data_IF_450439149631
#
_entry.id   IF_450439149631
#
_cell.length_a   1.000
_cell.length_b   1.000
_cell.length_c   1.000
_cell.angle_alpha   90.00
_cell.angle_beta   90.00
_cell.angle_gamma   90.00
#
_symmetry.space_group_name_H-M   'P 1'
#
loop_
_entity.id
_entity.type
_entity.pdbx_description
1 polymer ?
#
# COMPACT_ATOMS: atom_id res chain seq x y z
N UNK A 1 -6.98 25.64 13.94
CA UNK A 1 -6.77 25.61 12.59
C UNK A 1 -5.59 25.54 12.65
N UNK A 2 -5.54 25.06 11.03
CA UNK A 2 -3.67 25.28 10.29
C UNK A 2 -3.54 25.45 9.18
N UNK A 3 -2.58 25.62 8.37
CA UNK A 3 -2.27 26.13 7.40
C UNK A 3 -0.63 25.41 7.46
N UNK A 4 -0.04 24.30 6.70
CA UNK A 4 1.43 24.23 6.09
C UNK A 4 1.58 24.27 4.65
N UNK A 5 2.86 24.56 4.64
CA UNK A 5 3.24 24.38 3.03
C UNK A 5 4.78 23.95 3.06
N UNK A 6 5.06 23.18 2.71
CA UNK A 6 6.19 22.41 2.57
C UNK A 6 6.37 21.72 1.14
N UNK A 7 7.61 21.14 1.47
CA UNK A 7 8.29 20.76 -0.14
C UNK A 7 9.15 19.43 -0.26
N UNK A 8 9.14 18.34 -0.90
CA UNK A 8 10.37 17.05 -1.05
C UNK A 8 11.34 17.84 -2.29
N UNK A 9 12.30 17.58 -1.87
CA UNK A 9 13.19 17.46 -3.01
C UNK A 9 13.36 16.17 -3.24
N UNK A 10 13.32 15.81 -4.76
CA UNK A 10 13.40 14.54 -5.45
C UNK A 10 14.85 13.63 -4.82
N UNK A 11 14.67 12.37 -4.37
CA UNK A 11 15.58 11.84 -3.67
C UNK A 11 16.59 11.00 -4.81
N UNK A 12 17.59 10.96 -4.30
CA UNK A 12 18.76 10.43 -5.16
C UNK A 12 18.20 8.88 -6.44
N UNK A 13 16.87 8.32 -5.87
CA UNK A 13 16.50 7.02 -6.83
C UNK A 13 15.82 7.94 -7.82
N UNK A 14 15.09 9.02 -7.50
CA UNK A 14 14.43 9.63 -8.82
C UNK A 14 15.04 10.63 -9.79
N UNK A 15 16.46 11.00 -8.72
CA UNK A 15 17.31 11.75 -9.67
C UNK A 15 17.78 10.68 -10.80
N UNK A 16 18.54 9.77 -10.00
CA UNK A 16 19.35 8.91 -11.02
C UNK A 16 18.77 7.31 -11.35
N UNK A 17 17.80 7.13 -11.23
CA UNK A 17 17.49 5.91 -11.96
C UNK A 17 17.42 6.04 -13.39
N UNK A 18 17.99 5.34 -14.38
CA UNK A 18 17.85 5.22 -15.43
C UNK A 18 18.32 3.79 -15.76
N UNK A 19 17.15 2.90 -17.05
CA UNK A 19 17.60 1.81 -17.71
C UNK A 19 18.74 1.76 -18.66
N UNK A 20 18.63 2.99 -19.16
CA UNK A 20 19.36 3.43 -20.41
C UNK A 20 20.52 4.17 -20.03
N UNK A 21 21.42 3.95 -19.36
CA UNK A 21 22.57 4.84 -18.80
C UNK A 21 22.08 6.57 -18.19
N UNK A 22 23.33 7.12 -18.12
CA UNK A 22 23.17 8.80 -17.83
C UNK A 22 22.12 9.55 -18.79
N UNK A 23 21.89 8.55 -20.01
CA UNK A 23 20.69 9.61 -20.85
C UNK A 23 19.65 9.17 -20.30
N UNK A 24 18.86 8.46 -19.84
CA UNK A 24 17.69 8.67 -19.63
C UNK A 24 17.63 9.15 -17.84
N UNK A 25 18.62 9.50 -17.86
CA UNK A 25 18.27 10.21 -16.40
C UNK A 25 17.44 11.85 -16.19
N UNK A 26 16.62 12.03 -15.40
CA UNK A 26 15.58 13.39 -15.89
C UNK A 26 15.88 14.21 -15.04
N UNK A 27 17.16 15.20 -15.65
CA UNK A 27 18.06 16.58 -14.58
C UNK A 27 16.71 17.64 -14.44
N UNK A 28 15.58 17.29 -15.20
CA UNK A 28 14.50 18.50 -14.89
C UNK A 28 13.29 18.79 -13.94
N UNK A 29 13.66 17.37 -13.38
CA UNK A 29 12.71 17.05 -12.11
C UNK A 29 12.33 18.33 -11.06
N UNK A 30 11.28 18.74 -10.82
CA UNK A 30 10.85 19.87 -10.05
C UNK A 30 10.43 19.25 -8.51
N UNK A 31 11.40 20.18 -7.62
CA UNK A 31 10.71 19.46 -6.02
C UNK A 31 8.87 19.49 -5.90
N UNK A 32 8.69 18.49 -5.00
CA UNK A 32 7.27 18.27 -5.28
C UNK A 32 7.07 19.56 -4.20
N UNK A 33 5.86 19.96 -4.28
CA UNK A 33 5.22 21.38 -3.22
C UNK A 33 3.32 21.36 -2.82
N UNK A 34 3.49 20.65 -1.63
CA UNK A 34 2.46 20.03 -0.76
C UNK A 34 1.89 21.74 0.15
N UNK A 35 0.79 22.06 -0.38
CA UNK A 35 -0.53 22.73 0.83
C UNK A 35 -1.50 22.14 1.42
N UNK A 36 -1.21 22.15 2.85
CA UNK A 36 -2.32 21.44 3.51
C UNK A 36 -3.09 22.26 4.57
N UNK A 37 -4.26 22.68 4.51
CA UNK A 37 -5.33 23.35 5.47
C UNK A 37 -6.00 21.83 6.23
N UNK A 38 -5.90 22.40 7.30
CA UNK A 38 -5.84 21.21 8.67
C UNK A 38 -6.82 21.48 9.45
N UNK A 39 -8.06 21.25 10.21
CA UNK A 39 -8.80 21.91 10.92
C UNK A 39 -8.96 20.69 12.02
N UNK A 40 -8.76 20.56 13.27
CA UNK A 40 -9.02 20.08 14.02
C UNK A 40 -9.67 20.28 15.56
N UNK A 41 -10.41 19.13 15.89
CA UNK A 41 -10.65 18.92 17.16
C UNK A 41 -10.45 18.34 18.71
N UNK A 42 -9.73 18.75 19.07
CA UNK A 42 -9.35 17.92 20.73
C UNK A 42 -10.30 18.33 22.31
N UNK A 43 -11.24 17.81 23.04
CA UNK A 43 -11.65 17.76 24.07
C UNK A 43 -11.09 16.52 25.07
N UNK A 44 -11.26 16.98 26.12
CA UNK A 44 -10.61 16.06 27.22
C UNK A 44 -11.57 16.36 28.71
N UNK A 45 -12.68 15.80 29.27
CA UNK A 45 -13.60 15.97 30.16
C UNK A 45 -13.09 14.99 30.86
N UNK A 46 -13.51 15.19 32.64
CA UNK A 46 -13.52 14.44 33.39
C UNK A 46 -14.79 14.85 33.60
N UNK A 47 -15.51 13.63 35.13
CA UNK A 47 -16.87 13.64 34.98
C UNK A 47 -18.09 13.89 34.42
N UNK A 48 -17.84 12.78 33.54
CA UNK A 48 -19.33 13.07 32.60
C UNK A 48 -20.58 12.20 32.85
N UNK A 49 -20.41 11.07 33.63
CA UNK A 49 -21.36 10.11 33.71
C UNK A 49 -21.09 9.54 35.24
N UNK A 50 -19.46 9.71 35.39
CA UNK A 50 -19.16 9.42 37.03
C UNK A 50 -17.96 10.22 37.44
N UNK A 51 -17.83 11.14 38.58
CA UNK A 51 -16.87 11.61 39.25
C UNK A 51 -15.43 11.16 38.85
N UNK A 52 -15.18 10.19 38.42
CA UNK A 52 -13.92 9.85 38.14
C UNK A 52 -14.01 9.15 37.00
N UNK A 53 -14.40 9.09 35.86
CA UNK A 53 -14.38 9.21 34.11
C UNK A 53 -13.36 10.02 33.76
N UNK A 54 -13.20 9.76 32.45
CA UNK A 54 -12.43 10.35 31.44
C UNK A 54 -12.77 10.35 30.36
N UNK A 55 -13.41 10.99 29.37
CA UNK A 55 -13.48 11.11 28.11
C UNK A 55 -12.32 11.92 27.41
N UNK A 56 -11.88 11.36 26.34
CA UNK A 56 -11.77 12.00 25.44
C UNK A 56 -11.53 11.82 24.00
N UNK A 57 -12.03 12.57 23.10
CA UNK A 57 -12.63 12.76 21.95
C UNK A 57 -11.39 13.74 20.78
N UNK A 58 -10.71 13.30 19.87
CA UNK A 58 -9.69 13.87 18.69
C UNK A 58 -10.00 13.57 17.87
N UNK A 59 -10.67 14.40 16.70
CA UNK A 59 -11.15 14.68 15.11
C UNK A 59 -10.30 15.55 14.96
N UNK A 60 -9.68 15.32 13.65
CA UNK A 60 -9.24 16.36 12.53
C UNK A 60 -9.51 16.23 11.17
N UNK A 61 -9.68 17.04 10.83
CA UNK A 61 -9.87 17.01 9.06
C UNK A 61 -8.59 17.83 8.38
N UNK A 62 -8.44 16.90 7.51
CA UNK A 62 -7.31 17.50 6.27
C UNK A 62 -7.67 17.69 5.04
N UNK A 63 -6.92 18.44 4.28
CA UNK A 63 -6.92 18.44 2.82
C UNK A 63 -5.46 19.17 2.78
N UNK A 64 -5.13 18.60 1.16
CA UNK A 64 -4.03 18.61 1.19
C UNK A 64 -3.77 19.09 -0.77
N UNK A 65 -3.03 19.80 -1.25
CA UNK A 65 -2.38 20.25 -2.61
C UNK A 65 -1.05 19.46 -2.80
N UNK A 66 -0.54 18.82 -3.69
CA UNK A 66 0.59 18.33 -3.77
C UNK A 66 0.98 18.90 -5.37
N UNK A 67 1.40 19.38 -5.62
CA UNK A 67 2.08 20.38 -7.18
C UNK A 67 3.24 19.42 -7.57
N UNK A 68 3.42 19.11 -8.71
CA UNK A 68 4.82 18.39 -8.99
C UNK A 68 5.01 17.30 -8.32
N UNK A 69 4.32 16.35 -8.17
CA UNK A 69 4.43 14.98 -7.55
C UNK A 69 4.81 14.20 -8.85
N UNK A 70 6.08 13.82 -8.08
CA UNK A 70 6.76 12.83 -8.48
C UNK A 70 6.67 11.20 -8.86
N UNK A 71 6.27 10.75 -9.61
CA UNK A 71 6.04 9.84 -10.09
C UNK A 71 6.84 8.62 -11.01
N UNK A 72 6.99 7.39 -11.51
CA UNK A 72 7.39 7.24 -12.50
C UNK A 72 6.47 6.40 -13.64
N UNK A 73 7.25 6.38 -14.68
CA UNK A 73 5.67 6.44 -15.64
C UNK A 73 6.64 5.53 -17.21
N UNK A 74 6.40 4.74 -17.99
CA UNK A 74 6.80 3.78 -18.99
C UNK A 74 6.66 4.32 -19.97
N UNK A 75 7.81 5.11 -20.96
CA UNK A 75 7.73 5.87 -21.87
C UNK A 75 9.00 6.82 -22.30
N UNK A 76 8.71 7.25 -23.55
CA UNK A 76 9.79 7.61 -24.28
C UNK A 76 10.64 8.96 -23.01
N UNK A 77 12.01 8.37 -22.96
CA UNK A 77 12.54 9.21 -21.60
C UNK A 77 13.47 10.39 -22.23
N UNK A 78 13.35 11.29 -23.58
CA UNK A 78 13.63 12.31 -23.62
C UNK A 78 12.81 13.37 -23.98
N UNK A 79 13.50 14.80 -23.10
CA UNK A 79 12.23 15.25 -23.47
C UNK A 79 12.76 16.71 -24.85
N UNK A 80 12.06 16.72 -25.99
CA UNK A 80 12.72 17.76 -27.10
C UNK A 80 13.10 17.14 -28.29
N UNK A 81 12.81 15.73 -28.23
CA UNK A 81 12.97 14.91 -29.68
C UNK A 81 13.65 13.74 -29.51
N UNK A 82 13.67 12.22 -30.87
CA UNK A 82 14.23 11.00 -30.31
C UNK A 82 15.58 11.49 -30.60
N UNK A 83 16.52 11.03 -29.65
CA UNK A 83 17.81 10.76 -30.41
C UNK A 83 18.17 9.87 -31.54
N UNK A 84 19.16 10.14 -32.41
CA UNK A 84 19.22 9.16 -33.36
C UNK A 84 19.35 7.52 -33.26
N UNK A 85 20.28 7.69 -32.34
CA UNK A 85 20.89 6.40 -31.72
C UNK A 85 19.45 5.99 -31.36
N UNK A 86 18.76 6.35 -30.27
CA UNK A 86 17.59 5.76 -29.83
C UNK A 86 16.59 5.12 -30.60
N UNK A 87 16.61 5.57 -31.68
CA UNK A 87 15.90 5.23 -32.96
C UNK A 87 16.21 4.31 -33.76
N UNK A 88 18.03 3.89 -33.84
CA UNK A 88 18.28 2.95 -34.39
C UNK A 88 18.41 1.57 -33.30
N UNK A 89 18.61 1.82 -31.86
CA UNK A 89 19.10 0.16 -31.48
C UNK A 89 17.71 0.09 -30.79
N UNK A 90 16.70 0.55 -30.87
CA UNK A 90 14.97 -0.03 -30.19
C UNK A 90 15.16 0.81 -28.94
N UNK A 91 15.95 1.18 -28.19
CA UNK A 91 16.20 2.12 -26.69
C UNK A 91 15.14 2.91 -26.71
N UNK A 92 13.82 2.96 -27.00
CA UNK A 92 12.85 4.20 -26.81
C UNK A 92 12.01 4.32 -26.22
N UNK A 93 11.49 3.49 -24.93
CA UNK A 93 10.47 3.12 -23.88
C UNK A 93 11.49 2.80 -22.93
N UNK A 94 11.47 3.70 -21.95
CA UNK A 94 11.99 2.93 -20.67
C UNK A 94 11.55 3.70 -19.25
N UNK A 95 11.08 3.29 -17.81
CA UNK A 95 10.94 3.35 -16.85
C UNK A 95 11.41 4.69 -16.26
N UNK A 96 10.34 6.18 -16.35
CA UNK A 96 11.24 7.42 -16.20
C UNK A 96 10.57 7.95 -15.07
N UNK A 97 11.04 8.41 -14.23
CA UNK A 97 10.78 9.82 -13.03
C UNK A 97 10.38 11.44 -14.25
N UNK A 98 9.01 11.57 -13.44
CA UNK A 98 8.40 12.45 -14.19
C UNK A 98 7.64 13.20 -12.83
N UNK A 99 7.18 14.92 -13.37
CA UNK A 99 6.58 15.17 -12.81
C UNK A 99 5.16 15.64 -13.10
N UNK A 100 4.14 14.66 -12.54
CA UNK A 100 2.97 14.33 -12.73
C UNK A 100 2.18 15.98 -12.99
N UNK A 101 1.66 16.09 -14.12
CA UNK A 101 0.79 17.44 -14.70
C UNK A 101 -0.26 17.99 -13.91
N UNK A 102 -0.95 16.98 -13.35
CA UNK A 102 -2.15 17.24 -12.10
C UNK A 102 -1.62 17.67 -11.07
N UNK A 103 -2.26 18.43 -10.26
CA UNK A 103 -2.33 18.50 -8.89
C UNK A 103 -2.73 17.39 -8.63
N UNK A 104 -2.19 16.65 -6.99
CA UNK A 104 -2.67 15.43 -6.33
C UNK A 104 -3.26 15.93 -5.17
N UNK A 105 -4.29 15.55 -5.10
CA UNK A 105 -4.99 16.26 -3.33
C UNK A 105 -5.57 14.66 -2.70
N UNK A 106 -4.59 15.06 -1.34
CA UNK A 106 -5.50 13.93 -0.13
C UNK A 106 -6.20 15.04 0.48
N UNK A 107 -7.40 13.74 0.83
CA UNK A 107 -8.04 14.19 1.26
C UNK A 107 -8.69 13.05 3.14
N UNK A 108 -8.76 13.77 4.11
CA UNK A 108 -9.33 12.89 4.81
C UNK A 108 -9.75 13.39 5.43
N UNK A 109 -10.16 12.41 6.74
CA UNK A 109 -10.43 12.70 8.56
C UNK A 109 -10.32 11.83 9.47
N UNK A 110 -9.73 11.88 10.51
CA UNK A 110 -8.93 11.13 11.71
C UNK A 110 -9.98 10.97 12.99
N UNK A 111 -10.22 10.24 13.37
CA UNK A 111 -11.20 10.21 14.51
C UNK A 111 -10.48 9.50 15.98
N UNK A 112 -10.25 9.86 17.05
CA UNK A 112 -9.98 9.44 18.33
C UNK A 112 -10.99 9.57 19.35
N UNK A 113 -11.41 8.23 19.69
CA UNK A 113 -12.06 8.60 20.73
C UNK A 113 -11.58 7.36 22.11
N UNK A 114 -11.20 7.86 23.50
CA UNK A 114 -10.78 7.15 24.63
C UNK A 114 -11.92 7.81 25.40
N UNK A 115 -12.48 6.22 26.23
CA UNK A 115 -13.18 6.64 27.38
C UNK A 115 -12.50 5.14 28.41
N UNK A 116 -12.37 5.53 29.41
CA UNK A 116 -12.05 5.29 30.88
C UNK A 116 -12.94 5.36 32.29
N UNK A 117 -14.03 4.34 32.62
CA UNK A 117 -14.05 4.66 33.97
C UNK A 117 -13.65 4.11 34.80
N UNK A 118 -12.32 3.79 34.78
CA UNK A 118 -11.82 3.10 35.83
C UNK A 118 -12.05 1.08 35.72
N UNK A 119 -13.15 0.97 35.86
CA UNK A 119 -13.66 -0.22 35.99
C UNK A 119 -13.77 -0.99 34.43
N UNK A 120 -14.36 0.07 33.32
CA UNK A 120 -14.64 -0.11 31.88
C UNK A 120 -14.20 0.79 30.95
N UNK A 121 -13.24 0.06 29.86
CA UNK A 121 -12.88 1.20 29.18
C UNK A 121 -13.03 0.87 27.74
N UNK A 122 -13.41 1.77 26.99
CA UNK A 122 -13.36 1.69 25.30
C UNK A 122 -12.79 2.56 24.47
N UNK A 123 -11.86 2.24 23.43
CA UNK A 123 -11.04 3.10 22.69
C UNK A 123 -11.17 2.37 21.02
N UNK A 124 -11.70 3.59 20.45
CA UNK A 124 -12.03 3.89 18.70
C UNK A 124 -11.24 5.19 18.16
N UNK A 125 -10.46 3.87 17.11
CA UNK A 125 -9.92 4.71 16.22
C UNK A 125 -10.63 4.59 14.70
N UNK A 126 -10.45 5.56 13.87
CA UNK A 126 -11.57 5.62 12.57
C UNK A 126 -10.42 6.39 11.93
N UNK A 127 -10.47 6.09 10.83
CA UNK A 127 -9.28 6.92 9.48
C UNK A 127 -10.10 6.57 8.23
N UNK A 128 -10.63 8.00 7.63
CA UNK A 128 -11.05 7.89 6.27
C UNK A 128 -10.01 8.76 5.54
N UNK A 129 -9.68 8.45 4.01
CA UNK A 129 -9.02 8.77 3.33
C UNK A 129 -9.50 8.79 1.73
N UNK A 130 -9.20 9.98 1.00
CA UNK A 130 -9.46 9.87 -0.56
C UNK A 130 -7.84 10.33 -0.87
N UNK A 131 -7.80 9.56 -2.20
CA UNK A 131 -6.65 10.81 -2.92
C UNK A 131 -6.96 10.37 -4.73
N UNK A 132 -6.23 11.18 -5.41
CA UNK A 132 -5.92 11.04 -6.35
C UNK A 132 -4.79 10.64 -6.97
N UNK A 133 -3.63 10.58 -6.52
CA UNK A 133 -2.43 10.03 -6.33
C UNK A 133 -2.37 9.06 -7.43
N UNK A 134 -1.46 9.57 -8.66
CA UNK A 134 -1.60 8.87 -9.69
C UNK A 134 -0.95 7.48 -9.16
N UNK A 135 -1.12 5.71 -9.80
CA UNK A 135 -0.05 4.78 -9.59
C UNK A 135 1.27 5.32 -10.06
N UNK A 136 2.38 4.39 -10.12
CA UNK A 136 3.45 4.32 -10.81
C UNK A 136 3.24 3.32 -11.82
N UNK A 137 4.77 3.34 -12.27
CA UNK A 137 4.55 1.98 -13.54
C UNK A 137 5.39 0.86 -13.29
N UNK A 138 6.19 1.06 -11.93
CA UNK A 138 7.10 0.18 -11.22
C UNK A 138 5.94 -0.63 -10.50
N UNK A 139 4.77 -0.05 -10.13
CA UNK A 139 3.75 -0.27 -8.91
C UNK A 139 3.92 -2.14 -9.09
N UNK A 140 3.18 -2.56 -10.43
CA UNK A 140 3.31 -3.82 -10.65
C UNK A 140 3.90 -4.26 -11.97
N UNK A 141 5.03 -4.98 -11.83
CA UNK A 141 5.88 -5.71 -13.18
C UNK A 141 5.37 -6.84 -13.36
N UNK A 142 4.48 -6.86 -14.49
CA UNK A 142 4.41 -8.31 -15.38
C UNK A 142 5.64 -9.27 -15.25
N UNK A 143 5.62 -10.47 -15.30
CA UNK A 143 6.70 -11.54 -15.85
C UNK A 143 6.95 -11.35 -17.00
N UNK A 144 7.97 -11.14 -17.37
CA UNK A 144 8.82 -10.77 -18.65
C UNK A 144 8.63 -12.73 -19.42
N UNK A 145 7.68 -12.59 -20.43
CA UNK A 145 7.21 -13.21 -21.47
C UNK A 145 8.20 -13.61 -22.27
N UNK A 146 8.93 -14.58 -22.27
CA UNK A 146 10.28 -15.10 -23.03
C UNK A 146 11.74 -14.45 -23.51
N UNK A 147 11.72 -13.26 -21.98
CA UNK A 147 12.84 -12.54 -21.65
C UNK A 147 13.57 -11.85 -23.23
N UNK A 148 12.59 -11.26 -23.73
CA UNK A 148 12.85 -10.57 -24.72
C UNK A 148 13.68 -8.69 -24.02
N UNK A 149 14.69 -8.13 -24.91
CA UNK A 149 14.68 -7.06 -24.14
C UNK A 149 13.82 -6.07 -23.86
N UNK A 150 12.85 -6.10 -24.71
CA UNK A 150 11.75 -4.86 -24.33
C UNK A 150 10.90 -5.47 -22.92
N UNK A 151 10.72 -6.78 -22.52
CA UNK A 151 10.11 -6.80 -21.42
C UNK A 151 10.81 -7.13 -20.25
N UNK A 152 12.43 -7.10 -20.42
CA UNK A 152 13.49 -6.65 -19.34
C UNK A 152 13.07 -5.22 -18.94
N UNK A 153 12.92 -4.06 -20.18
CA UNK A 153 13.03 -2.81 -19.46
C UNK A 153 11.49 -2.77 -18.77
N UNK A 154 10.29 -3.80 -19.00
CA UNK A 154 9.43 -3.21 -18.27
C UNK A 154 9.46 -3.47 -16.95
N UNK A 155 10.45 -3.97 -16.51
CA UNK A 155 10.44 -4.44 -15.28
C UNK A 155 10.68 -3.14 -14.20
N UNK A 156 10.15 -2.99 -13.31
CA UNK A 156 10.60 -2.14 -11.94
C UNK A 156 11.07 -2.37 -11.04
N UNK A 157 11.83 -3.55 -11.09
CA UNK A 157 12.91 -3.92 -10.02
C UNK A 157 12.70 -3.46 -8.57
N UNK A 158 11.34 -3.26 -7.96
CA UNK A 158 10.95 -2.83 -6.78
C UNK A 158 11.37 -1.18 -6.25
N UNK A 159 11.20 -0.45 -7.59
CA UNK A 159 11.16 1.04 -7.48
C UNK A 159 10.39 1.70 -6.71
N UNK A 160 9.35 1.06 -6.82
CA UNK A 160 8.03 1.72 -5.84
C UNK A 160 7.16 0.52 -4.93
N UNK A 161 6.52 0.97 -3.93
CA UNK A 161 5.94 -0.04 -3.71
C UNK A 161 4.36 -0.05 -3.60
N UNK A 162 3.11 -0.25 -3.26
CA UNK A 162 1.80 -0.52 -3.95
C UNK A 162 1.12 -0.16 -3.41
N UNK A 163 1.32 -0.95 -2.05
CA UNK A 163 0.62 -1.34 -0.94
C UNK A 163 0.17 0.48 -0.39
N UNK A 164 -1.33 0.96 -0.60
CA UNK A 164 -1.90 1.57 -0.39
C UNK A 164 -2.88 1.23 0.97
N UNK A 165 -2.82 2.15 2.06
CA UNK A 165 -4.10 2.31 2.58
C UNK A 165 -5.10 2.09 2.58
N UNK A 166 -5.98 0.94 3.09
CA UNK A 166 -7.75 1.16 2.64
C UNK A 166 -7.84 2.81 2.67
N UNK A 167 -8.84 2.62 1.97
CA UNK A 167 -10.12 4.53 1.68
C UNK A 167 -10.73 4.60 3.26
N UNK A 168 -10.70 3.30 3.94
CA UNK A 168 -11.19 3.79 5.43
C UNK A 168 -10.89 2.37 6.37
N UNK A 169 -10.31 2.03 7.70
CA UNK A 169 -9.87 1.68 8.39
C UNK A 169 -10.32 1.93 9.70
N UNK A 170 -10.50 0.95 10.84
CA UNK A 170 -11.00 1.24 11.83
C UNK A 170 -10.76 0.30 13.18
N UNK A 171 -10.38 0.47 14.99
CA UNK A 171 -10.19 0.00 15.63
C UNK A 171 -11.02 0.44 16.61
N UNK A 172 -12.23 -0.52 17.39
CA UNK A 172 -13.04 -0.47 18.39
C UNK A 172 -12.29 -1.29 19.25
N UNK A 173 -11.83 -1.06 20.53
CA UNK A 173 -11.50 -1.97 21.64
C UNK A 173 -12.31 -1.65 22.96
N UNK A 174 -12.65 -2.63 23.33
CA UNK A 174 -13.59 -2.77 24.80
C UNK A 174 -13.26 -3.73 25.72
N UNK A 175 -13.12 -3.05 27.03
CA UNK A 175 -12.68 -4.29 27.84
C UNK A 175 -12.89 -3.67 29.07
N UNK A 176 -12.96 -4.52 30.72
CA UNK A 176 -12.96 -4.57 31.67
C UNK A 176 -11.73 -4.98 32.62
N UNK A 177 -11.89 -3.93 33.86
CA UNK A 177 -10.43 -4.44 34.96
C UNK A 177 -10.99 -5.02 35.96
N UNK A 178 -10.23 -5.85 36.80
CA UNK A 178 -10.85 -6.65 37.85
C UNK A 178 -9.53 -6.46 39.02
N UNK A 179 -9.95 -6.95 40.17
CA UNK A 179 -8.75 -7.07 41.58
C UNK A 179 -8.01 -6.08 41.62
N UNK A 180 -8.41 -4.61 41.87
CA UNK A 180 -7.81 -3.50 41.55
C UNK A 180 -7.01 -3.63 40.33
N UNK A 181 -7.27 -3.48 39.45
CA UNK A 181 -6.96 -3.54 37.91
C UNK A 181 -5.36 -4.69 37.82
N UNK A 182 -6.12 -5.82 38.66
CA UNK A 182 -4.56 -6.36 38.28
C UNK A 182 -5.30 -7.57 36.86
N UNK A 183 -6.43 -7.52 36.63
CA UNK A 183 -7.00 -8.69 35.68
C UNK A 183 -7.96 -7.53 34.89
N UNK A 184 -7.05 -7.50 33.47
CA UNK A 184 -7.75 -6.79 32.63
C UNK A 184 -8.42 -7.71 31.32
N UNK A 185 -9.53 -7.60 30.91
CA UNK A 185 -9.66 -8.75 30.25
C UNK A 185 -10.49 -7.50 28.72
N UNK A 186 -9.88 -7.49 27.44
CA UNK A 186 -11.03 -7.16 26.90
C UNK A 186 -10.61 -7.81 25.25
N UNK A 187 -11.51 -7.01 24.32
CA UNK A 187 -11.54 -7.65 22.84
C UNK A 187 -11.69 -6.57 22.01
N UNK A 188 -10.95 -6.67 20.91
CA UNK A 188 -10.71 -5.53 19.89
C UNK A 188 -11.35 -6.25 18.46
N UNK A 189 -12.05 -5.09 17.48
CA UNK A 189 -12.79 -5.32 16.53
C UNK A 189 -11.81 -4.68 15.36
N UNK A 190 -11.43 -5.62 14.82
CA UNK A 190 -10.12 -4.56 13.34
C UNK A 190 -11.78 -3.95 12.44
N UNK A 191 -11.51 -3.08 11.33
CA UNK A 191 -12.31 -3.13 10.59
C UNK A 191 -12.07 -2.35 9.18
N UNK A 192 -11.76 -3.03 7.84
CA UNK A 192 -10.75 -2.64 6.62
C UNK A 192 -11.95 -2.61 5.66
N UNK A 193 -11.99 -1.32 5.53
CA UNK A 193 -12.83 -0.73 4.42
C UNK A 193 -12.52 -1.25 2.36
N UNK A 194 -12.82 -0.70 1.70
CA UNK A 194 -12.91 -0.76 -0.02
C UNK A 194 -11.18 -0.64 0.01
N UNK A 195 -10.29 -1.10 -0.39
CA UNK A 195 -8.66 -0.56 -0.88
C UNK A 195 -8.75 -0.73 -2.64
N UNK A 196 -7.10 -0.56 -2.61
CA UNK A 196 -6.66 -0.08 -3.48
C UNK A 196 -5.65 -0.92 -3.65
N UNK A 197 -5.08 -1.94 -5.12
CA UNK A 197 -3.84 -2.44 -5.28
C UNK A 197 -3.59 -1.85 -6.78
N UNK A 198 -2.57 -2.15 -7.36
CA UNK A 198 -1.88 -1.85 -8.75
C UNK A 198 -2.11 -3.18 -9.29
N UNK A 199 -2.45 -3.00 -10.77
CA UNK A 199 -2.88 -4.19 -11.86
C UNK A 199 -1.47 -4.31 -12.33
N UNK A 200 -1.53 -5.51 -13.53
CA UNK A 200 -0.55 -5.58 -14.36
C UNK A 200 -0.95 -4.46 -15.34
N UNK A 201 -2.58 -4.46 -15.67
CA UNK A 201 -2.72 -3.82 -16.67
C UNK A 201 -2.16 -2.14 -17.07
N UNK A 202 -2.21 -1.62 -17.96
CA UNK A 202 -1.17 -0.01 -18.12
C UNK A 202 -2.26 0.78 -18.65
N UNK A 203 -2.43 2.00 -18.13
CA UNK A 203 -2.95 2.71 -18.15
C UNK A 203 -2.40 3.89 -18.94
N UNK A 204 -2.80 4.07 -20.31
CA UNK A 204 -2.11 5.42 -20.44
C UNK A 204 -2.58 6.86 -20.16
N UNK A 205 -1.70 7.52 -20.16
CA UNK A 205 -2.02 9.23 -19.55
C UNK A 205 -1.35 10.10 -20.54
N UNK A 206 -1.49 11.68 -20.19
CA UNK A 206 -1.07 12.47 -21.10
C UNK A 206 -1.93 12.84 -22.32
N UNK A 207 -3.47 11.82 -22.62
CA UNK A 207 -4.12 11.74 -23.61
C UNK A 207 -3.42 10.75 -24.88
N UNK A 208 -2.18 10.19 -24.51
CA UNK A 208 -1.53 9.36 -25.13
C UNK A 208 -2.16 7.94 -25.36
N UNK A 209 -1.85 6.59 -26.23
CA UNK A 209 -2.21 5.30 -26.12
C UNK A 209 -1.77 4.84 -27.17
N UNK A 210 -1.26 3.59 -26.68
CA UNK A 210 -0.54 2.65 -27.78
C UNK A 210 -1.53 2.07 -28.98
N UNK A 211 -0.86 2.47 -29.94
CA UNK A 211 -1.13 1.97 -31.46
C UNK A 211 0.11 1.29 -31.79
N UNK A 212 -0.36 -0.18 -32.23
CA UNK A 212 0.05 -1.32 -32.24
C UNK A 212 1.47 -1.18 -33.99
N UNK A 213 0.32 -0.74 -34.66
CA UNK A 213 1.10 -0.60 -35.97
C UNK A 213 1.55 1.18 -36.50
N UNK A 214 1.60 1.72 -35.47
CA UNK A 214 2.35 2.95 -35.60
C UNK A 214 3.50 2.94 -36.29
N UNK A 215 3.87 3.81 -36.88
CA UNK A 215 5.77 3.79 -37.89
C UNK A 215 6.03 4.79 -37.01
N UNK A 216 5.74 5.37 -35.57
CA UNK A 216 6.72 6.17 -33.92
C UNK A 216 5.30 5.65 -33.10
N UNK A 217 6.20 5.03 -32.17
CA UNK A 217 5.11 4.19 -31.73
C UNK A 217 5.41 5.82 -29.98
N UNK A 218 4.48 6.50 -29.39
CA UNK A 218 4.27 7.63 -28.62
C UNK A 218 3.62 7.41 -27.43
N UNK A 219 3.59 6.85 -26.54
CA UNK A 219 2.88 6.71 -25.32
C UNK A 219 3.40 6.45 -23.75
N UNK A 220 2.59 7.27 -23.13
CA UNK A 220 2.74 7.18 -21.43
C UNK A 220 2.12 6.39 -20.57
N UNK A 221 2.92 5.16 -19.70
CA UNK A 221 1.56 4.29 -19.19
C UNK A 221 1.89 4.13 -17.43
N UNK A 222 1.17 4.09 -16.81
CA UNK A 222 1.08 4.03 -15.38
C UNK A 222 0.30 2.79 -15.15
N UNK A 223 0.63 1.50 -14.29
CA UNK A 223 -0.06 0.71 -13.97
C UNK A 223 -1.65 0.78 -13.17
N UNK A 224 -2.54 0.76 -13.63
CA UNK A 224 -3.98 0.30 -13.14
C UNK A 224 -4.83 0.21 -12.45
N UNK A 225 -5.57 0.50 -11.24
CA UNK A 225 -5.81 -0.05 -9.83
C UNK A 225 -7.18 -1.02 -10.02
N UNK A 226 -6.80 -2.25 -9.14
CA UNK A 226 -7.73 -2.78 -8.79
C UNK A 226 -8.61 -2.46 -7.56
N UNK A 227 -9.83 -2.93 -7.56
CA UNK A 227 -10.36 -2.53 -5.84
C UNK A 227 -10.60 -3.91 -5.07
N UNK A 228 -10.08 -3.59 -4.48
CA UNK A 228 -10.35 -4.83 -3.35
C UNK A 228 -11.78 -4.93 -2.40
N UNK A 229 -12.40 -5.54 -2.67
CA UNK A 229 -13.64 -5.27 -1.94
C UNK A 229 -13.48 -5.37 -0.12
N UNK A 230 -14.22 -4.91 0.53
CA UNK A 230 -14.34 -4.77 2.11
C UNK A 230 -13.90 -6.28 2.37
N UNK A 231 -12.78 -5.96 3.71
CA UNK A 231 -12.42 -6.95 4.46
C UNK A 231 -13.60 -7.43 5.45
N UNK A 232 -13.94 -8.48 5.88
CA UNK A 232 -14.57 -9.45 7.43
C UNK A 232 -13.58 -8.44 8.53
N UNK A 233 -14.26 -8.13 9.36
CA UNK A 233 -14.33 -7.73 10.61
C UNK A 233 -13.62 -8.71 11.32
N UNK A 234 -12.24 -8.47 12.02
CA UNK A 234 -11.43 -9.25 12.82
C UNK A 234 -11.55 -9.01 14.16
N UNK A 235 -11.83 -10.13 14.68
CA UNK A 235 -11.93 -9.92 16.28
C UNK A 235 -10.59 -10.64 16.87
N UNK A 236 -10.44 -9.73 17.84
CA UNK A 236 -9.06 -9.97 18.69
C UNK A 236 -9.17 -10.16 20.41
N UNK A 237 -9.44 -11.08 21.15
CA UNK A 237 -9.60 -11.31 22.57
C UNK A 237 -8.32 -11.26 23.04
N UNK A 238 -8.41 -10.76 24.56
CA UNK A 238 -7.15 -10.52 25.16
C UNK A 238 -7.47 -10.62 26.66
N UNK A 239 -6.32 -11.53 27.66
CA UNK A 239 -6.55 -11.43 28.83
C UNK A 239 -4.89 -10.89 29.14
N UNK A 240 -5.30 -9.96 30.62
CA UNK A 240 -3.87 -9.80 31.16
C UNK A 240 -4.01 -9.20 33.04
N UNK A 241 -2.94 -10.48 33.09
CA UNK A 241 -3.82 -10.69 34.65
C UNK A 241 -1.78 -9.96 35.48
N UNK A 242 -1.61 -9.52 36.28
CA UNK A 242 -0.84 -9.17 37.69
C UNK A 242 -1.01 -9.89 38.58
N UNK A 243 -0.62 -11.23 38.55
CA UNK A 243 -0.73 -12.03 39.95
C UNK A 243 0.31 -11.62 40.99
N UNK A 244 1.17 -11.20 40.73
CA UNK A 244 2.39 -10.16 41.98
C UNK A 244 2.97 -9.30 41.16
N UNK A 245 3.20 -7.73 41.47
CA UNK A 245 3.95 -6.73 41.56
C UNK A 245 4.80 -7.03 40.48
N UNK A 246 4.81 -6.37 39.49
CA UNK A 246 5.70 -6.36 38.07
C UNK A 246 5.73 -7.62 37.46
N UNK A 247 5.21 -8.63 37.59
CA UNK A 247 4.76 -9.68 36.73
C UNK A 247 3.49 -9.55 36.26
N UNK A 248 3.41 -9.24 34.85
CA UNK A 248 2.18 -9.35 34.13
C UNK A 248 1.91 -10.40 33.00
N UNK A 249 1.22 -11.50 32.89
CA UNK A 249 1.02 -12.33 32.10
C UNK A 249 -0.31 -11.96 31.00
N UNK A 250 -0.16 -12.32 29.81
CA UNK A 250 -0.81 -11.62 28.68
C UNK A 250 -1.10 -13.20 27.85
N UNK A 251 -2.16 -13.17 27.38
CA UNK A 251 -2.58 -14.25 26.73
C UNK A 251 -3.83 -13.28 25.72
N UNK A 252 -3.87 -13.55 24.47
CA UNK A 252 -4.22 -12.91 23.07
C UNK A 252 -4.52 -14.32 22.15
N UNK A 253 -5.53 -14.04 22.02
CA UNK A 253 -5.98 -14.59 20.73
C UNK A 253 -6.50 -13.79 19.54
N UNK A 254 -6.09 -13.98 18.37
CA UNK A 254 -6.01 -12.93 17.53
C UNK A 254 -6.99 -13.98 16.58
N UNK A 255 -7.50 -13.26 15.54
CA UNK A 255 -8.50 -13.45 14.46
C UNK A 255 -9.15 -14.83 15.14
N UNK A 256 -9.90 -14.63 16.07
CA UNK A 256 -10.93 -15.70 17.10
C UNK A 256 -11.95 -16.52 15.97
N UNK A 257 -12.75 -16.07 14.95
CA UNK A 257 -13.33 -16.69 13.96
C UNK A 257 -12.12 -16.99 12.81
N UNK A 258 -11.10 -17.31 12.49
CA UNK A 258 -10.32 -17.96 11.60
C UNK A 258 -10.95 -17.12 10.34
N UNK A 259 -11.04 -15.57 10.44
CA UNK A 259 -11.62 -15.15 8.87
C UNK A 259 -10.07 -15.16 7.96
N UNK A 260 -10.46 -15.30 6.03
CA UNK A 260 -9.82 -14.92 5.86
C UNK A 260 -9.85 -13.72 5.26
N UNK A 261 -8.36 -13.05 5.24
CA UNK A 261 -8.53 -11.73 4.64
C UNK A 261 -7.21 -11.34 4.63
N UNK A 262 -7.11 -10.13 3.86
CA UNK A 262 -5.73 -10.04 3.22
C UNK A 262 -5.11 -8.11 4.57
N UNK A 263 -4.23 -8.52 4.95
CA UNK A 263 -3.97 -7.23 5.75
C UNK A 263 -3.34 -6.14 4.27
N UNK A 264 -4.22 -4.80 4.60
CA UNK A 264 -4.27 -3.92 3.23
C UNK A 264 -2.42 -2.84 3.63
N UNK A 265 -1.26 -3.32 4.90
CA UNK A 265 0.01 -3.30 4.56
C UNK A 265 0.33 -4.14 4.51
N UNK A 266 0.15 -5.34 4.01
CA UNK A 266 1.16 -6.62 4.19
C UNK A 266 2.24 -6.11 2.66
N UNK A 267 3.46 -6.77 3.02
CA UNK A 267 4.68 -6.04 1.65
C UNK A 267 4.72 -7.45 0.98
N UNK A 268 3.32 -8.57 0.98
CA UNK A 268 2.77 -9.19 -0.27
C UNK A 268 1.97 -8.60 -1.16
N UNK A 269 1.58 -7.82 -1.04
CA UNK A 269 0.47 -6.86 -1.43
C UNK A 269 1.37 -5.86 -2.81
N UNK A 270 2.88 -5.99 -2.38
CA UNK A 270 3.59 -4.54 -3.24
C UNK A 270 4.43 -5.19 -4.19
N UNK A 271 4.49 -6.52 -4.84
CA UNK A 271 5.18 -6.98 -5.86
C UNK A 271 4.09 -7.99 -6.81
N UNK A 272 4.03 -7.82 -7.89
CA UNK A 272 3.69 -8.03 -9.13
C UNK A 272 4.34 -10.12 -8.83
N UNK A 273 5.79 -9.93 -9.01
CA UNK A 273 6.40 -11.04 -8.84
C UNK A 273 6.58 -11.77 -7.65
N UNK A 274 5.54 -11.78 -6.65
CA UNK A 274 4.81 -12.48 -5.61
C UNK A 274 3.74 -13.48 -5.93
N UNK A 275 2.88 -12.62 -6.90
CA UNK A 275 1.59 -13.20 -7.63
C UNK A 275 1.81 -14.42 -7.96
N UNK A 276 2.74 -14.94 -8.52
CA UNK A 276 3.08 -15.99 -9.26
C UNK A 276 3.77 -17.26 -8.31
N UNK A 277 2.94 -18.29 -8.16
CA UNK A 277 3.13 -19.52 -8.28
C UNK A 277 3.68 -20.64 -9.12
N UNK A 278 4.76 -21.40 -9.19
CA UNK A 278 5.20 -21.83 -10.25
C UNK A 278 4.68 -23.73 -9.42
N UNK A 279 3.74 -23.90 -9.70
CA UNK A 279 3.86 -25.18 -9.49
C UNK A 279 4.27 -26.79 -10.75
N UNK A 280 5.74 -26.68 -10.02
CA UNK A 280 6.33 -28.01 -10.87
C UNK A 280 5.37 -28.99 -11.26
N UNK A 281 4.64 -29.49 -12.08
CA UNK A 281 4.20 -30.71 -12.37
C UNK A 281 5.01 -31.22 -13.18
N UNK A 282 5.97 -32.32 -13.24
CA UNK A 282 6.92 -33.33 -13.28
C UNK A 282 6.41 -33.87 -15.02
N UNK A 283 7.66 -33.63 -15.52
CA UNK A 283 7.99 -33.64 -17.07
C UNK A 283 6.93 -33.80 -18.55
N UNK A 284 7.37 -33.10 -19.68
CA UNK A 284 6.26 -33.13 -20.40
C UNK A 284 6.00 -34.23 -21.81
N UNK A 285 4.75 -34.03 -22.15
CA UNK A 285 4.60 -34.84 -23.35
C UNK A 285 4.09 -33.57 -24.72
N UNK A 286 4.08 -32.37 -24.34
CA UNK A 286 3.15 -31.47 -25.55
C UNK A 286 3.74 -30.09 -25.79
N UNK A 287 4.04 -29.75 -26.78
CA UNK A 287 4.49 -28.24 -26.84
C UNK A 287 3.08 -27.23 -26.92
N UNK A 288 3.28 -26.14 -26.07
CA UNK A 288 1.96 -25.26 -25.86
C UNK A 288 1.68 -24.63 -27.37
N UNK A 289 0.37 -24.50 -27.27
CA UNK A 289 -0.74 -23.70 -27.99
C UNK A 289 -0.20 -22.49 -28.67
N UNK A 290 0.11 -21.83 -29.66
CA UNK A 290 0.37 -20.54 -29.64
C UNK A 290 -1.16 -19.63 -28.85
N UNK A 291 -0.29 -18.78 -28.29
CA UNK A 291 -1.00 -17.74 -26.86
C UNK A 291 -0.94 -18.15 -25.29
N UNK A 292 -0.39 -19.13 -24.86
CA UNK A 292 0.01 -19.68 -23.81
C UNK A 292 1.48 -19.84 -23.00
N UNK A 293 0.80 -18.91 -21.91
CA UNK A 293 2.22 -18.67 -20.94
C UNK A 293 3.40 -20.39 -20.83
N UNK A 294 4.06 -20.34 -21.92
CA UNK A 294 4.97 -21.48 -21.52
C UNK A 294 6.24 -20.97 -21.34
N UNK A 295 7.31 -21.47 -20.34
CA UNK A 295 8.51 -21.11 -20.48
C UNK A 295 9.44 -22.26 -20.60
N UNK A 296 10.49 -21.12 -21.29
CA UNK A 296 11.88 -21.99 -21.69
C UNK A 296 12.50 -22.96 -21.40
N UNK A 297 12.03 -23.41 -20.12
CA UNK A 297 13.00 -24.44 -19.78
C UNK A 297 12.55 -26.03 -19.74
N UNK A 298 11.47 -26.14 -20.89
CA UNK A 298 11.28 -27.77 -20.83
C UNK A 298 10.17 -28.22 -19.78
N UNK A 299 9.70 -27.56 -18.94
CA UNK A 299 9.01 -28.26 -17.81
C UNK A 299 7.42 -27.87 -17.99
N UNK A 300 6.02 -27.86 -18.17
CA UNK A 300 5.10 -27.83 -18.41
C UNK A 300 4.59 -27.46 -16.66
N UNK A 301 4.34 -26.22 -16.62
CA UNK A 301 4.19 -25.61 -14.97
C UNK A 301 3.10 -24.99 -15.48
N UNK A 302 1.96 -24.76 -15.46
CA UNK A 302 0.89 -23.50 -15.82
C UNK A 302 1.06 -22.83 -14.68
N UNK A 303 1.81 -21.67 -14.89
CA UNK A 303 1.96 -20.29 -13.98
C UNK A 303 0.74 -19.72 -13.79
N UNK A 304 0.45 -20.35 -12.48
CA UNK A 304 -1.14 -19.61 -12.06
C UNK A 304 -0.47 -18.26 -10.97
N UNK A 305 -1.58 -16.81 -11.87
CA UNK A 305 -1.03 -15.80 -10.62
C UNK A 305 -2.49 -16.24 -9.46
N UNK A 306 -1.74 -16.31 -8.24
CA UNK A 306 -2.59 -16.87 -6.76
C UNK A 306 -2.06 -15.74 -5.92
N UNK A 307 -3.06 -15.21 -5.60
CA UNK A 307 -2.68 -13.90 -4.45
C UNK A 307 -2.80 -15.20 -3.08
N UNK A 308 -1.65 -15.24 -2.79
CA UNK A 308 -1.29 -15.96 -1.38
C UNK A 308 -0.98 -14.85 -0.28
N UNK A 309 -1.15 -13.74 -0.03
CA UNK A 309 -0.74 -12.59 0.83
C UNK A 309 -1.84 -12.83 1.81
N UNK A 310 -2.64 -13.92 1.78
CA UNK A 310 -3.24 -13.63 3.11
C UNK A 310 -3.24 -13.68 4.29
N UNK A 311 -3.14 -12.80 5.23
CA UNK A 311 -3.27 -12.93 6.63
C UNK A 311 -2.99 -13.93 7.74
N UNK A 312 -2.72 -14.22 8.81
CA UNK A 312 -2.83 -15.44 9.63
C UNK A 312 -4.06 -15.23 10.02
N UNK A 313 -4.70 -16.74 9.97
CA UNK A 313 -5.66 -17.28 11.10
C UNK A 313 -5.82 -17.54 12.18
N UNK A 314 -6.72 -18.08 13.04
CA UNK A 314 -6.66 -17.75 14.40
C UNK A 314 -5.49 -18.02 15.29
N UNK A 315 -4.42 -17.18 15.62
CA UNK A 315 -3.07 -17.19 16.18
C UNK A 315 -3.25 -17.29 17.74
N UNK A 316 -2.77 -17.85 18.81
CA UNK A 316 -2.80 -17.65 19.84
C UNK A 316 -1.23 -17.20 20.48
N UNK A 317 -1.22 -15.84 21.11
CA UNK A 317 0.03 -15.05 21.33
C UNK A 317 -0.14 -15.61 23.33
N UNK A 318 0.95 -15.67 23.65
CA UNK A 318 1.11 -15.61 25.13
C UNK A 318 2.34 -14.69 25.40
N UNK A 319 1.78 -13.83 26.52
CA UNK A 319 3.41 -13.03 26.86
C UNK A 319 3.87 -13.03 27.98
N UNK A 320 4.84 -13.01 28.85
CA UNK A 320 5.26 -12.99 30.12
C UNK A 320 6.12 -11.24 29.78
N UNK A 321 6.16 -10.34 31.21
CA UNK A 321 6.89 -9.78 31.27
C UNK A 321 6.96 -9.18 32.59
N UNK A 322 8.45 -9.09 32.99
CA UNK A 322 8.49 -9.64 34.84
C UNK A 322 9.09 -7.62 34.71
N UNK A 323 9.16 -6.82 35.32
CA UNK A 323 10.00 -5.82 35.79
C UNK A 323 10.82 -5.85 37.38
N UNK A 324 11.51 -5.79 37.67
CA UNK A 324 12.72 -5.99 38.76
C UNK A 324 12.90 -4.30 38.94
#
# INVERSE_FOLDING_TARGET
MGYARTHRMPNIQEMYFSQVSDAGVNTDLKPERASTYQLGFNTFKEGIWKNDDVLGIKVVGYRSYIKNYIHNVWGEWWQGGAPTWAESNGFQFTIAHRNYAKTVKKSGVELELNYDMGRFFTNLSYAYQRTNQPTNYSDASPRPNNASKEDVLKQGYGLTRISALPRDYGRLELGSRWFDRKLTVGGAVRYYGESKRASIEEKYIDGTKFEKNALRRHHHAIKETETIEKQPLIFDLYVSYEPIENLILKTEVQNLFDKKYIDPLDAGNDAATQRYYSSISSAPSQPCAPGELCHKDGHSGKTQSILNNYARGRTIVFSLSYKF
#
